data_IF_353631406448
#
_entry.id   IF_353631406448
#
_cell.length_a   1.000
_cell.length_b   1.000
_cell.length_c   1.000
_cell.angle_alpha   90.00
_cell.angle_beta   90.00
_cell.angle_gamma   90.00
#
_symmetry.space_group_name_H-M   'P 1'
#
loop_
_entity.id
_entity.type
_entity.pdbx_description
1 polymer ?
#
# COMPACT_ATOMS: atom_id res chain seq x y z
N UNK A 1 -107.38 35.85 81.47
CA UNK A 1 -106.15 35.77 81.60
C UNK A 1 -105.32 34.67 81.00
N UNK A 2 -105.82 34.09 80.48
CA UNK A 2 -104.97 33.28 78.54
C UNK A 2 -104.81 33.93 77.48
N UNK A 3 -105.69 34.78 77.17
CA UNK A 3 -105.06 35.38 75.52
C UNK A 3 -103.44 35.99 75.47
N UNK A 4 -102.71 36.49 76.84
CA UNK A 4 -101.76 36.93 76.86
C UNK A 4 -100.13 36.60 76.61
N UNK A 5 -100.70 34.91 76.68
CA UNK A 5 -99.11 33.98 76.93
C UNK A 5 -99.10 33.43 75.58
N UNK A 6 -99.51 33.56 74.53
CA UNK A 6 -99.71 32.50 73.61
C UNK A 6 -99.07 33.75 72.48
N UNK A 7 -99.23 34.91 72.46
CA UNK A 7 -98.49 35.69 71.37
C UNK A 7 -96.85 35.86 71.91
N UNK A 8 -96.36 36.10 73.21
CA UNK A 8 -94.81 36.64 73.11
C UNK A 8 -93.93 34.58 72.76
N UNK A 9 -94.62 33.86 72.70
CA UNK A 9 -93.87 32.79 72.26
C UNK A 9 -93.86 32.43 71.18
N UNK A 10 -94.64 32.97 70.03
CA UNK A 10 -94.49 33.00 68.66
C UNK A 10 -93.60 33.65 67.79
N UNK A 11 -93.11 34.95 68.75
CA UNK A 11 -92.34 35.98 68.15
C UNK A 11 -91.12 35.56 68.68
N UNK A 12 -90.99 34.80 70.14
CA UNK A 12 -89.57 34.36 70.55
C UNK A 12 -88.94 33.18 69.64
N UNK A 13 -90.13 32.44 69.11
CA UNK A 13 -89.65 31.19 67.89
C UNK A 13 -89.17 32.00 66.41
N UNK A 14 -90.13 33.00 66.04
CA UNK A 14 -89.52 33.01 64.69
C UNK A 14 -88.17 34.22 64.77
N UNK A 15 -87.78 34.92 65.92
CA UNK A 15 -86.86 35.92 66.03
C UNK A 15 -85.31 34.60 66.17
N UNK A 16 -85.55 33.44 67.01
CA UNK A 16 -84.61 32.44 67.02
C UNK A 16 -84.53 32.04 65.69
N UNK A 17 -85.70 31.31 64.66
CA UNK A 17 -85.55 31.02 63.79
C UNK A 17 -85.16 32.17 62.32
N UNK A 18 -85.29 32.90 62.35
CA UNK A 18 -84.46 34.50 61.48
C UNK A 18 -83.24 34.34 62.12
N UNK A 19 -82.80 34.56 63.27
CA UNK A 19 -80.89 34.50 63.67
C UNK A 19 -80.42 33.24 63.32
N UNK A 20 -81.29 31.50 63.62
CA UNK A 20 -80.28 30.98 62.97
C UNK A 20 -80.06 30.65 61.52
N UNK A 21 -81.68 31.49 60.76
CA UNK A 21 -81.28 31.31 59.30
C UNK A 21 -80.11 32.31 58.98
N UNK A 22 -80.21 33.51 59.58
CA UNK A 22 -78.96 34.23 59.09
C UNK A 22 -77.72 33.89 59.96
N UNK A 23 -77.66 33.19 60.36
CA UNK A 23 -76.08 32.58 61.44
C UNK A 23 -76.05 31.70 60.33
N UNK A 24 -76.60 30.62 59.89
CA UNK A 24 -76.64 29.65 58.80
C UNK A 24 -76.10 30.21 57.92
N UNK A 25 -76.80 31.22 57.15
CA UNK A 25 -76.30 31.91 55.70
C UNK A 25 -74.78 32.65 55.74
N UNK A 26 -74.96 32.64 57.36
CA UNK A 26 -73.38 33.62 57.21
C UNK A 26 -72.59 32.31 57.32
N UNK A 27 -72.74 31.47 58.24
CA UNK A 27 -71.71 30.35 58.05
C UNK A 27 -72.00 29.40 56.63
N UNK A 28 -72.57 29.48 55.86
CA UNK A 28 -72.16 28.62 54.68
C UNK A 28 -71.16 30.27 53.50
N UNK A 29 -71.49 31.33 53.83
CA UNK A 29 -70.56 32.04 52.98
C UNK A 29 -69.06 32.06 53.47
N UNK A 30 -69.17 32.27 54.71
CA UNK A 30 -67.51 31.88 55.22
C UNK A 30 -67.21 30.49 55.08
N UNK A 31 -68.20 29.32 54.83
CA UNK A 31 -67.82 28.62 54.85
C UNK A 31 -67.04 28.35 52.57
N UNK A 32 -68.34 29.00 52.18
CA UNK A 32 -67.85 29.43 50.86
C UNK A 32 -66.67 29.77 50.05
N UNK A 33 -66.02 30.82 50.97
CA UNK A 33 -65.11 31.68 51.14
C UNK A 33 -63.96 30.90 51.44
N UNK A 34 -64.33 29.99 52.34
CA UNK A 34 -62.89 28.95 52.74
C UNK A 34 -62.58 28.22 51.65
N UNK A 35 -63.03 27.64 51.09
CA UNK A 35 -63.33 26.54 50.08
C UNK A 35 -62.96 27.19 48.89
N UNK A 36 -63.04 28.72 48.62
CA UNK A 36 -62.22 29.28 47.59
C UNK A 36 -60.99 29.35 47.71
N UNK A 37 -60.58 29.74 48.73
CA UNK A 37 -59.15 29.62 49.19
C UNK A 37 -58.74 28.27 49.07
N UNK A 38 -59.35 27.52 49.84
CA UNK A 38 -58.37 26.32 49.68
C UNK A 38 -58.50 25.48 48.37
N UNK A 39 -59.26 25.51 47.89
CA UNK A 39 -59.17 25.43 45.93
C UNK A 39 -58.54 25.86 45.27
N UNK A 40 -58.20 27.13 45.33
CA UNK A 40 -56.72 27.88 44.87
C UNK A 40 -55.49 27.15 45.27
N UNK A 41 -55.52 27.18 46.72
CA UNK A 41 -54.22 26.47 47.03
C UNK A 41 -53.78 25.21 46.36
N UNK A 42 -55.19 23.96 46.69
CA UNK A 42 -54.87 22.95 45.58
C UNK A 42 -54.57 22.86 44.50
N UNK A 43 -54.84 24.26 43.47
CA UNK A 43 -55.05 24.00 42.00
C UNK A 43 -53.43 24.17 41.97
N UNK A 44 -53.21 25.57 42.71
CA UNK A 44 -51.67 26.20 42.65
C UNK A 44 -50.39 25.10 43.21
N UNK A 45 -50.82 24.33 44.40
CA UNK A 45 -49.75 23.21 44.39
C UNK A 45 -49.57 22.08 43.45
N UNK A 46 -50.95 21.66 42.71
CA UNK A 46 -50.87 20.64 42.07
C UNK A 46 -50.03 21.05 40.43
N UNK A 47 -50.59 22.39 40.46
CA UNK A 47 -49.86 23.22 39.42
C UNK A 47 -47.84 23.41 39.73
N UNK A 48 -47.34 23.52 40.88
CA UNK A 48 -46.33 23.69 40.84
C UNK A 48 -45.76 22.34 41.23
N UNK A 49 -46.64 20.96 41.68
CA UNK A 49 -45.74 20.05 41.75
C UNK A 49 -45.56 19.24 40.45
N UNK A 50 -46.69 19.24 39.22
CA UNK A 50 -46.85 19.35 38.04
C UNK A 50 -45.07 19.77 37.43
N UNK A 51 -44.70 20.90 37.81
CA UNK A 51 -43.72 21.88 37.20
C UNK A 51 -42.54 21.34 37.60
N UNK A 52 -42.53 20.58 38.56
CA UNK A 52 -41.33 19.94 39.14
C UNK A 52 -40.93 18.40 39.27
N UNK A 53 -42.36 17.68 38.31
CA UNK A 53 -42.06 16.44 38.19
C UNK A 53 -41.83 16.64 36.72
N UNK A 54 -41.96 17.29 35.67
CA UNK A 54 -41.70 17.85 34.83
C UNK A 54 -39.75 17.76 34.28
N UNK A 55 -39.60 18.70 35.53
CA UNK A 55 -37.81 18.99 36.36
C UNK A 55 -37.35 17.60 36.07
N UNK A 56 -37.97 16.90 37.05
CA UNK A 56 -37.14 15.63 37.54
C UNK A 56 -37.59 14.32 35.87
N UNK A 57 -38.30 14.24 35.30
CA UNK A 57 -38.19 13.56 34.16
C UNK A 57 -36.97 14.35 33.15
N UNK A 58 -36.67 15.74 33.25
CA UNK A 58 -35.38 16.47 32.43
C UNK A 58 -34.81 15.83 32.54
N UNK A 59 -33.95 15.87 34.43
CA UNK A 59 -33.10 15.54 34.69
C UNK A 59 -32.97 13.86 34.70
N UNK A 60 -33.55 12.86 34.98
CA UNK A 60 -33.62 11.66 34.50
C UNK A 60 -32.99 11.44 32.63
N UNK A 61 -33.66 12.43 31.85
CA UNK A 61 -33.55 12.31 30.57
C UNK A 61 -32.01 12.38 30.41
N UNK A 62 -31.19 13.54 31.38
CA UNK A 62 -29.55 14.17 31.29
C UNK A 62 -28.86 13.20 31.85
N UNK A 63 -29.21 12.15 33.08
CA UNK A 63 -28.66 10.79 33.35
C UNK A 63 -28.73 9.89 32.27
N UNK A 64 -29.27 9.47 31.45
CA UNK A 64 -29.26 8.78 29.91
C UNK A 64 -28.35 9.17 29.20
N UNK A 65 -27.95 10.64 28.79
CA UNK A 65 -27.41 11.50 28.11
C UNK A 65 -25.92 10.91 28.45
N UNK A 66 -25.29 11.00 29.97
CA UNK A 66 -23.85 10.66 30.47
C UNK A 66 -23.48 9.30 30.35
N UNK A 67 -24.69 8.10 30.61
CA UNK A 67 -24.40 7.20 29.88
C UNK A 67 -24.07 6.24 29.04
N UNK A 68 -24.62 7.45 27.96
CA UNK A 68 -24.53 7.10 26.54
C UNK A 68 -23.10 7.50 26.15
N UNK A 69 -22.41 9.11 27.12
CA UNK A 69 -21.24 8.90 27.18
C UNK A 69 -20.13 8.34 27.61
N UNK A 70 -20.67 7.44 28.28
CA UNK A 70 -19.44 6.03 28.69
C UNK A 70 -19.54 5.26 27.70
N UNK A 71 -20.48 4.81 26.74
CA UNK A 71 -20.05 3.78 25.70
C UNK A 71 -18.97 4.55 24.65
N UNK A 72 -19.28 5.85 24.45
CA UNK A 72 -18.44 6.80 23.39
C UNK A 72 -16.99 6.82 24.26
N UNK A 73 -16.72 6.75 25.30
CA UNK A 73 -15.63 6.51 26.13
C UNK A 73 -15.00 5.47 25.47
N UNK A 74 -15.17 4.74 25.98
CA UNK A 74 -15.04 2.83 25.97
C UNK A 74 -14.70 2.59 24.07
N UNK A 75 -15.50 3.37 23.45
CA UNK A 75 -15.11 3.61 21.86
C UNK A 75 -14.04 4.08 21.57
N UNK A 76 -13.59 4.98 21.98
CA UNK A 76 -12.62 5.84 22.04
C UNK A 76 -11.32 5.27 22.53
N UNK A 77 -10.97 4.12 23.98
CA UNK A 77 -10.10 3.86 24.09
C UNK A 77 -9.95 2.53 22.74
N UNK A 78 -11.22 1.95 22.94
CA UNK A 78 -10.70 0.81 21.81
C UNK A 78 -9.80 1.28 20.38
N UNK A 79 -10.35 2.63 19.94
CA UNK A 79 -10.12 3.33 19.08
C UNK A 79 -8.14 3.57 18.93
N UNK A 80 -7.78 4.09 20.23
CA UNK A 80 -6.96 4.09 20.24
C UNK A 80 -5.18 3.11 20.58
N UNK A 81 -6.26 2.17 21.01
CA UNK A 81 -5.67 0.40 20.78
C UNK A 81 -5.01 0.24 19.53
N UNK A 82 -5.67 -0.02 18.62
CA UNK A 82 -5.87 -0.29 17.36
C UNK A 82 -4.82 0.48 16.42
N UNK A 83 -4.98 2.08 16.82
CA UNK A 83 -3.99 2.45 16.21
C UNK A 83 -2.68 2.85 16.42
N UNK A 84 -2.49 2.56 17.90
CA UNK A 84 -1.28 1.76 18.36
C UNK A 84 -0.71 0.43 18.05
N UNK A 85 -1.69 -0.52 17.71
CA UNK A 85 -1.25 -1.57 16.87
C UNK A 85 -0.81 -1.50 15.33
N UNK A 86 -1.85 -0.48 14.59
CA UNK A 86 -1.15 -0.44 13.59
C UNK A 86 0.35 0.48 13.37
N UNK A 87 0.63 1.13 14.32
CA UNK A 87 1.59 1.82 14.27
C UNK A 87 2.63 1.19 14.09
N UNK A 88 2.54 -0.09 15.82
CA UNK A 88 3.69 -0.93 15.36
C UNK A 88 4.33 -1.92 14.18
N UNK A 89 3.00 -2.25 13.22
CA UNK A 89 2.64 -2.48 11.73
C UNK A 89 3.64 -2.06 10.90
N UNK A 90 3.24 -0.69 10.90
CA UNK A 90 3.71 0.20 9.89
C UNK A 90 5.14 0.57 10.53
N UNK A 91 5.91 0.47 11.78
CA UNK A 91 7.02 0.06 12.06
C UNK A 91 7.89 -0.94 11.37
N UNK A 92 7.25 -1.89 11.61
CA UNK A 92 7.79 -3.03 10.53
C UNK A 92 8.10 -3.37 9.58
N UNK A 93 6.91 -2.16 8.75
CA UNK A 93 6.99 -2.16 6.86
C UNK A 93 8.14 -1.25 6.80
N UNK A 94 8.50 -0.48 7.97
CA UNK A 94 9.33 0.15 7.09
C UNK A 94 10.52 -0.19 7.18
N UNK A 95 10.81 -0.66 8.59
CA UNK A 95 11.90 -1.87 8.75
C UNK A 95 12.27 -2.95 7.72
N UNK A 96 11.01 -3.72 6.91
CA UNK A 96 11.43 -4.12 6.08
C UNK A 96 11.71 -3.83 5.02
N UNK A 97 11.50 -2.31 4.61
CA UNK A 97 11.54 -1.70 3.45
C UNK A 97 12.99 -1.50 3.58
N UNK A 98 13.31 -0.75 4.61
CA UNK A 98 15.07 -0.65 4.88
C UNK A 98 16.13 -2.00 3.89
N UNK A 99 15.68 -3.20 4.78
CA UNK A 99 15.53 -4.39 4.44
C UNK A 99 16.21 -4.60 3.18
N UNK A 100 15.41 -4.69 2.52
CA UNK A 100 14.76 -4.58 1.18
C UNK A 100 15.89 -3.84 0.52
N UNK A 101 15.74 -2.41 0.84
CA UNK A 101 16.86 -1.43 -0.10
C UNK A 101 18.36 -2.12 -0.20
N UNK A 102 18.81 -2.34 0.76
CA UNK A 102 20.00 -2.52 1.73
C UNK A 102 20.69 -3.79 0.87
N UNK A 103 19.39 -5.45 0.23
CA UNK A 103 19.57 -6.23 -0.35
C UNK A 103 19.80 -6.00 -1.83
N UNK A 104 18.56 -4.73 -2.45
CA UNK A 104 18.91 -4.21 -3.51
C UNK A 104 20.15 -3.62 -3.97
N UNK A 105 20.51 -2.44 -2.69
CA UNK A 105 21.75 -1.76 -3.20
C UNK A 105 23.11 -3.04 -3.45
N UNK A 106 23.14 -3.97 -2.51
CA UNK A 106 23.75 -5.13 -2.58
C UNK A 106 24.01 -5.97 -3.93
N UNK A 107 22.38 -6.26 -4.31
CA UNK A 107 22.66 -6.66 -5.60
C UNK A 107 22.93 -6.19 -7.01
N UNK A 108 22.60 -4.91 -6.81
CA UNK A 108 23.52 -3.72 -7.90
C UNK A 108 24.57 -3.88 -8.04
N UNK A 109 25.13 -3.53 -6.68
CA UNK A 109 26.63 -3.73 -6.83
C UNK A 109 27.67 -5.12 -7.14
N UNK A 110 26.57 -6.09 -6.94
CA UNK A 110 27.24 -7.56 -7.47
C UNK A 110 27.13 -7.39 -9.21
N UNK A 111 25.98 -6.89 -9.50
CA UNK A 111 25.55 -6.72 -10.54
C UNK A 111 26.47 -5.78 -11.76
N UNK A 112 26.83 -5.14 -10.72
CA UNK A 112 27.89 -4.16 -11.44
C UNK A 112 29.26 -4.18 -11.77
N UNK A 113 29.77 -5.16 -11.11
CA UNK A 113 30.95 -5.72 -10.97
C UNK A 113 31.09 -6.84 -12.18
N UNK A 114 30.01 -7.41 -12.04
CA UNK A 114 29.51 -8.59 -13.17
C UNK A 114 29.50 -7.67 -14.45
N UNK A 115 29.39 -6.62 -14.68
CA UNK A 115 29.12 -6.07 -15.67
C UNK A 115 30.96 -5.40 -16.05
N UNK A 116 31.44 -5.03 -15.14
CA UNK A 116 32.81 -4.40 -14.96
C UNK A 116 33.93 -5.97 -15.87
N UNK A 117 33.46 -6.86 -15.01
CA UNK A 117 33.89 -8.35 -15.99
C UNK A 117 33.64 -8.52 -17.17
N UNK A 118 32.08 -8.14 -17.46
CA UNK A 118 31.81 -8.39 -19.34
C UNK A 118 32.29 -7.29 -20.16
N UNK A 119 33.23 -6.16 -19.43
CA UNK A 119 33.42 -5.24 -20.45
C UNK A 119 34.93 -5.91 -20.37
N UNK A 120 35.68 -6.54 -19.43
CA UNK A 120 36.92 -6.88 -19.43
C UNK A 120 36.86 -8.08 -20.61
N UNK A 121 36.02 -8.93 -20.59
CA UNK A 121 35.62 -10.44 -21.40
C UNK A 121 35.93 -9.38 -23.00
N UNK A 122 34.71 -9.19 -22.92
CA UNK A 122 35.04 -8.08 -24.31
C UNK A 122 36.26 -7.51 -24.91
N UNK A 123 36.45 -6.90 -24.09
CA UNK A 123 37.85 -6.27 -24.71
C UNK A 123 38.96 -7.37 -25.13
N UNK A 124 39.08 -8.54 -24.52
CA UNK A 124 39.68 -9.58 -24.82
C UNK A 124 39.35 -10.57 -26.08
N UNK A 125 38.20 -10.59 -25.73
CA UNK A 125 37.69 -11.05 -27.59
C UNK A 125 38.07 -10.22 -28.61
N UNK A 126 38.13 -8.63 -28.57
CA UNK A 126 38.69 -8.00 -29.41
C UNK A 126 39.83 -8.43 -30.09
N UNK A 127 41.14 -8.06 -28.73
CA UNK A 127 42.14 -8.52 -28.96
C UNK A 127 42.42 -10.16 -29.89
N UNK A 128 41.54 -11.05 -29.20
CA UNK A 128 41.12 -12.55 -29.79
C UNK A 128 41.37 -12.55 -31.82
N UNK A 129 40.55 -11.53 -31.45
CA UNK A 129 39.56 -11.17 -33.15
C UNK A 129 40.93 -10.61 -33.74
N UNK A 130 41.75 -9.32 -33.19
CA UNK A 130 42.73 -8.62 -33.97
C UNK A 130 43.83 -9.93 -34.15
N UNK A 131 44.40 -10.62 -33.13
CA UNK A 131 45.21 -11.42 -33.35
C UNK A 131 44.74 -12.75 -34.78
N UNK A 132 43.78 -13.14 -34.62
CA UNK A 132 43.55 -13.98 -35.54
C UNK A 132 43.05 -13.37 -36.90
N UNK A 133 43.14 -11.87 -37.06
CA UNK A 133 43.10 -11.10 -38.32
C UNK A 133 44.01 -11.39 -38.78
N UNK A 134 45.71 -11.36 -37.61
CA UNK A 134 46.98 -10.94 -38.31
C UNK A 134 47.41 -12.72 -38.89
N UNK A 135 47.13 -13.60 -38.39
CA UNK A 135 47.14 -14.68 -38.70
C UNK A 135 46.35 -15.42 -39.86
N UNK A 136 45.16 -14.83 -40.47
CA UNK A 136 44.67 -14.84 -41.75
C UNK A 136 46.06 -13.77 -43.18
N UNK A 137 46.13 -12.58 -42.41
CA UNK A 137 47.00 -11.71 -43.60
C UNK A 137 49.13 -12.70 -43.51
N UNK A 138 48.64 -13.54 -42.28
CA UNK A 138 49.91 -14.08 -42.76
C UNK A 138 50.19 -15.99 -43.49
N UNK A 139 48.84 -16.22 -43.43
CA UNK A 139 48.00 -17.15 -44.36
C UNK A 139 48.02 -16.48 -46.05
N UNK A 140 47.29 -15.46 -46.09
CA UNK A 140 47.57 -15.19 -47.53
C UNK A 140 48.52 -14.81 -47.90
N UNK A 141 49.62 -14.73 -47.27
CA UNK A 141 51.28 -14.13 -47.61
C UNK A 141 51.66 -15.10 -48.04
N UNK A 142 51.65 -16.62 -46.70
CA UNK A 142 52.33 -18.20 -47.54
C UNK A 142 51.32 -18.77 -48.68
N UNK A 143 50.35 -18.20 -48.49
CA UNK A 143 49.30 -19.14 -49.58
C UNK A 143 49.88 -18.40 -51.21
N UNK A 144 50.05 -16.95 -51.18
CA UNK A 144 50.60 -16.30 -52.13
C UNK A 144 52.29 -16.37 -52.92
N UNK A 145 53.41 -17.42 -51.66
CA UNK A 145 54.08 -17.73 -51.67
C UNK A 145 54.43 -19.30 -52.50
N UNK A 146 53.15 -20.20 -52.25
CA UNK A 146 53.24 -21.34 -52.34
C UNK A 146 52.45 -21.52 -54.15
N UNK A 147 51.32 -20.06 -54.21
CA UNK A 147 51.29 -20.00 -55.75
C UNK A 147 52.11 -19.96 -56.50
N UNK A 148 53.23 -18.74 -56.24
CA UNK A 148 54.12 -18.43 -56.93
C UNK A 148 55.21 -19.54 -57.61
N UNK A 149 55.38 -20.33 -56.08
CA UNK A 149 56.20 -21.94 -56.60
C UNK A 149 55.61 -22.71 -57.74
N UNK A 150 54.33 -22.94 -57.28
CA UNK A 150 53.14 -23.35 -58.68
C UNK A 150 53.72 -23.15 -59.58
N UNK A 151 53.74 -21.70 -59.99
CA UNK A 151 53.77 -20.79 -61.24
C UNK A 151 55.29 -21.51 -61.59
N UNK A 152 56.03 -21.49 -60.91
CA UNK A 152 57.67 -21.89 -61.06
C UNK A 152 57.86 -23.11 -61.66
N UNK A 153 57.32 -24.03 -60.87
CA UNK A 153 57.18 -25.17 -61.00
C UNK A 153 56.49 -25.99 -62.67
N UNK A 154 55.31 -25.19 -62.85
CA UNK A 154 54.80 -25.33 -64.31
C UNK A 154 55.59 -24.85 -65.60
N UNK A 155 56.12 -23.62 -65.32
CA UNK A 155 57.36 -23.30 -66.18
C UNK A 155 58.60 -24.37 -66.19
N UNK A 156 59.10 -24.92 -65.49
CA UNK A 156 60.09 -25.67 -65.43
C UNK A 156 59.67 -27.13 -66.10
N UNK A 157 58.60 -27.49 -65.82
CA UNK A 157 57.38 -28.63 -66.86
C UNK A 157 57.27 -28.56 -68.01
N UNK A 158 56.63 -26.72 -68.33
CA UNK A 158 56.44 -26.72 -69.62
C UNK A 158 58.15 -26.82 -70.55
N UNK A 159 58.86 -26.36 -69.58
CA UNK A 159 60.30 -26.86 -70.27
C UNK A 159 60.70 -27.87 -70.20
N UNK A 160 61.02 -28.34 -69.35
CA UNK A 160 61.21 -29.62 -69.55
C UNK A 160 60.30 -30.93 -70.54
N UNK A 161 59.41 -30.42 -70.92
CA UNK A 161 58.39 -30.86 -72.05
C UNK A 161 58.93 -30.62 -73.22
N UNK A 162 59.13 -29.02 -73.71
CA UNK A 162 59.68 -28.93 -74.38
C UNK A 162 61.02 -29.23 -74.88
N UNK A 163 62.04 -29.83 -73.85
CA UNK A 163 63.31 -30.41 -73.87
C UNK A 163 63.16 -31.66 -74.67
N UNK A 164 62.45 -32.24 -73.87
CA UNK A 164 61.91 -34.01 -73.89
C UNK A 164 61.25 -33.40 -75.35
N UNK A 165 60.73 -33.16 -75.46
CA UNK A 165 59.70 -32.93 -77.49
C UNK A 165 61.04 -33.16 -78.19
N UNK A 166 62.13 -31.85 -78.10
CA UNK A 166 63.51 -31.93 -78.85
C UNK A 166 63.90 -32.87 -79.15
N UNK A 167 64.18 -33.88 -77.58
CA UNK A 167 65.15 -34.44 -77.99
C UNK A 167 64.49 -35.89 -78.70
N UNK A 168 63.09 -36.22 -78.38
CA UNK A 168 62.24 -37.24 -79.19
C UNK A 168 62.72 -36.90 -80.82
N UNK A 169 62.52 -35.80 -80.96
CA UNK A 169 62.26 -35.63 -82.33
C UNK A 169 63.73 -35.96 -82.78
N UNK A 170 65.45 -35.50 -82.45
CA UNK A 170 66.64 -35.76 -82.23
C UNK A 170 66.91 -37.42 -82.45
N UNK A 171 66.20 -38.24 -81.38
CA UNK A 171 66.68 -39.28 -81.36
C UNK A 171 65.54 -39.96 -82.43
N UNK A 172 64.62 -39.38 -83.18
CA UNK A 172 64.26 -40.16 -84.33
C UNK A 172 65.20 -40.26 -85.45
N UNK A 173 65.49 -38.60 -86.04
CA UNK A 173 66.21 -38.50 -86.81
C UNK A 173 67.38 -39.31 -86.89
N UNK A 174 68.39 -39.56 -85.25
CA UNK A 174 69.01 -40.58 -85.73
C UNK A 174 69.02 -41.98 -86.12
N UNK A 175 67.71 -42.29 -86.28
CA UNK A 175 67.25 -43.51 -87.03
C UNK A 175 67.29 -44.93 -85.49
N UNK A 176 68.01 -46.17 -86.22
CA UNK A 176 68.43 -47.22 -85.04
C UNK A 176 69.25 -46.85 -83.95
N UNK A 177 70.06 -45.93 -84.30
CA UNK A 177 71.42 -45.60 -83.18
C UNK A 177 70.41 -44.59 -82.14
N UNK A 178 68.95 -44.20 -82.37
CA UNK A 178 68.52 -43.00 -81.40
C UNK A 178 67.36 -43.94 -80.98
N UNK A 179 67.30 -44.90 -80.85
CA UNK A 179 66.15 -45.91 -80.48
C UNK A 179 65.68 -45.32 -78.74
N UNK A 180 67.05 -45.98 -77.99
CA UNK A 180 66.73 -45.91 -76.75
C UNK A 180 66.75 -44.62 -76.17
N UNK A 181 67.06 -43.47 -76.68
CA UNK A 181 67.24 -42.26 -76.16
C UNK A 181 65.32 -41.79 -76.61
N UNK A 182 64.42 -42.22 -77.55
CA UNK A 182 63.84 -42.24 -78.10
C UNK A 182 62.56 -42.14 -76.63
N UNK A 183 62.71 -43.59 -75.80
CA UNK A 183 62.08 -44.05 -75.31
C UNK A 183 62.11 -43.04 -73.66
N UNK A 184 63.50 -42.82 -73.43
CA UNK A 184 63.71 -41.92 -72.47
C UNK A 184 63.61 -40.38 -72.55
N UNK A 185 63.49 -40.25 -73.63
CA UNK A 185 62.99 -38.43 -73.83
C UNK A 185 60.75 -38.38 -73.71
N UNK A 186 60.76 -39.65 -74.23
CA UNK A 186 59.34 -39.62 -74.51
C UNK A 186 59.32 -40.19 -72.68
N UNK A 187 59.50 -41.01 -72.05
CA UNK A 187 59.32 -40.93 -70.45
C UNK A 187 59.43 -39.72 -69.69
N UNK A 188 60.17 -38.82 -70.56
CA UNK A 188 60.72 -37.57 -69.67
C UNK A 188 59.57 -36.41 -69.81
N UNK A 189 59.03 -36.59 -71.17
CA UNK A 189 57.84 -35.88 -71.74
C UNK A 189 56.79 -36.06 -70.67
N UNK A 190 56.57 -37.54 -70.94
CA UNK A 190 55.17 -37.82 -69.97
C UNK A 190 55.53 -37.31 -68.05
N UNK A 191 56.46 -37.30 -67.48
CA UNK A 191 56.82 -36.86 -66.42
C UNK A 191 56.33 -35.46 -66.14
N UNK A 192 57.05 -34.75 -67.43
CA UNK A 192 56.62 -33.06 -67.29
C UNK A 192 55.12 -32.58 -67.56
N UNK A 193 54.18 -33.43 -68.03
CA UNK A 193 53.02 -33.35 -68.30
C UNK A 193 52.23 -34.00 -67.18
N UNK A 194 52.63 -34.81 -66.26
CA UNK A 194 52.55 -35.61 -64.92
C UNK A 194 52.54 -34.34 -63.83
N UNK A 195 53.68 -33.95 -63.89
CA UNK A 195 53.97 -32.65 -63.06
C UNK A 195 52.76 -31.20 -63.05
N UNK A 196 52.51 -30.89 -64.58
CA UNK A 196 52.13 -29.83 -64.84
C UNK A 196 50.24 -30.19 -63.94
N UNK A 197 49.98 -31.69 -64.36
CA UNK A 197 48.83 -31.65 -63.77
C UNK A 197 48.76 -31.62 -62.02
N UNK A 198 49.41 -32.53 -61.50
CA UNK A 198 50.06 -31.86 -59.72
C UNK A 198 49.93 -30.95 -59.43
N UNK A 199 50.45 -30.16 -60.57
CA UNK A 199 50.50 -28.76 -59.91
C UNK A 199 49.24 -27.87 -59.98
N UNK A 200 48.79 -28.28 -61.30
CA UNK A 200 46.95 -27.69 -61.39
C UNK A 200 46.49 -28.16 -59.94
N UNK A 201 46.46 -29.47 -59.36
CA UNK A 201 45.69 -29.35 -58.36
C UNK A 201 46.05 -28.87 -57.05
N UNK A 202 47.79 -28.25 -56.92
CA UNK A 202 47.98 -27.09 -56.15
C UNK A 202 46.97 -26.28 -56.47
N UNK A 203 47.40 -25.32 -57.72
CA UNK A 203 46.43 -24.16 -57.75
C UNK A 203 44.82 -23.83 -57.71
N UNK A 204 44.03 -25.51 -57.83
CA UNK A 204 42.82 -25.30 -57.45
C UNK A 204 42.89 -25.36 -55.67
N UNK A 205 43.76 -26.45 -54.83
CA UNK A 205 43.65 -25.93 -53.36
C UNK A 205 43.78 -24.58 -53.15
N UNK A 206 44.78 -23.74 -53.29
CA UNK A 206 45.52 -22.59 -53.12
C UNK A 206 43.84 -21.28 -53.36
N UNK A 207 43.27 -21.83 -54.30
CA UNK A 207 42.40 -21.25 -54.60
C UNK A 207 40.87 -21.24 -53.57
N UNK A 208 40.63 -22.48 -53.25
CA UNK A 208 39.75 -23.18 -52.01
C UNK A 208 40.35 -22.07 -50.93
N UNK A 209 41.37 -21.99 -50.74
CA UNK A 209 42.07 -21.77 -49.85
C UNK A 209 42.01 -20.20 -49.62
N UNK A 210 41.75 -18.95 -50.57
CA UNK A 210 41.66 -17.90 -50.57
C UNK A 210 40.00 -17.66 -50.53
N UNK A 211 39.38 -18.61 -51.07
CA UNK A 211 37.73 -18.32 -51.08
C UNK A 211 37.36 -18.29 -49.44
N UNK A 212 38.04 -19.55 -48.72
CA UNK A 212 37.96 -19.78 -47.42
C UNK A 212 38.19 -18.76 -46.22
N UNK A 213 39.27 -17.97 -46.78
CA UNK A 213 39.95 -16.99 -46.37
C UNK A 213 39.04 -15.81 -46.50
N UNK A 214 38.69 -15.18 -47.30
CA UNK A 214 37.47 -14.02 -47.68
C UNK A 214 36.34 -14.39 -46.65
N UNK A 215 35.44 -15.37 -46.63
CA UNK A 215 34.06 -16.55 -45.88
C UNK A 215 34.47 -15.68 -44.73
N UNK A 216 35.87 -15.62 -44.25
CA UNK A 216 36.44 -15.97 -42.59
C UNK A 216 36.84 -14.25 -42.26
N UNK A 217 37.16 -13.49 -43.16
CA UNK A 217 37.35 -12.30 -42.86
C UNK A 217 35.53 -11.58 -42.84
N UNK A 218 34.44 -12.24 -43.18
CA UNK A 218 33.06 -11.56 -42.91
C UNK A 218 32.42 -12.19 -41.83
N UNK A 219 32.75 -13.14 -41.42
CA UNK A 219 32.83 -13.72 -40.43
C UNK A 219 33.45 -12.95 -38.94
N UNK A 220 34.35 -12.42 -39.25
CA UNK A 220 35.37 -11.83 -37.75
C UNK A 220 34.62 -10.48 -37.84
N UNK A 221 34.20 -9.62 -39.23
CA UNK A 221 33.76 -8.13 -39.36
C UNK A 221 32.61 -8.64 -38.83
N UNK A 222 31.80 -9.73 -38.91
CA UNK A 222 30.52 -9.39 -38.19
C UNK A 222 30.46 -10.08 -36.80
N UNK A 223 31.36 -10.77 -36.21
CA UNK A 223 32.21 -10.25 -34.80
C UNK A 223 31.93 -9.57 -34.32
N UNK A 224 33.00 -8.25 -35.09
CA UNK A 224 33.55 -6.92 -34.48
C UNK A 224 31.76 -6.36 -34.32
N UNK A 225 31.19 -6.53 -35.04
CA UNK A 225 29.97 -5.45 -34.55
C UNK A 225 29.03 -5.91 -34.19
N UNK A 226 28.76 -6.82 -33.49
CA UNK A 226 28.52 -8.26 -32.93
C UNK A 226 29.16 -7.33 -31.03
N UNK A 227 30.17 -7.74 -31.02
CA UNK A 227 30.61 -7.24 -29.96
C UNK A 227 30.58 -6.00 -29.36
N UNK A 228 30.65 -4.72 -30.61
CA UNK A 228 30.51 -3.05 -30.37
C UNK A 228 29.18 -3.32 -30.05
N UNK A 229 28.46 -4.21 -30.32
CA UNK A 229 26.86 -3.13 -29.85
C UNK A 229 26.51 -4.12 -28.44
N UNK A 230 27.12 -5.55 -28.31
CA UNK A 230 27.34 -6.13 -26.49
C UNK A 230 28.23 -4.73 -25.51
N UNK A 231 28.92 -4.06 -26.03
CA UNK A 231 29.40 -3.69 -25.40
C UNK A 231 28.44 -1.80 -25.27
N UNK A 232 27.99 -1.73 -25.84
CA UNK A 232 26.94 -0.61 -25.64
C UNK A 232 25.78 -0.76 -24.87
N UNK A 233 25.61 -2.28 -25.11
CA UNK A 233 24.44 -2.79 -23.96
C UNK A 233 24.63 -3.04 -22.96
N UNK A 234 26.02 -3.05 -22.49
CA UNK A 234 26.61 -3.48 -21.11
C UNK A 234 26.76 -2.32 -20.81
N UNK A 235 27.19 -0.63 -21.33
CA UNK A 235 27.03 0.52 -20.88
C UNK A 235 25.59 0.76 -20.52
N UNK A 236 24.58 0.55 -21.46
CA UNK A 236 23.21 0.82 -21.29
C UNK A 236 22.96 0.10 -19.74
N UNK A 237 23.33 -0.82 -19.58
CA UNK A 237 22.92 -1.89 -18.45
C UNK A 237 23.18 -1.08 -17.12
N UNK A 238 24.80 -1.01 -17.03
CA UNK A 238 25.48 0.47 -15.75
C UNK A 238 24.72 1.26 -15.48
N UNK A 239 23.95 2.30 -16.38
CA UNK A 239 23.48 2.81 -16.55
C UNK A 239 22.04 2.75 -15.61
N UNK A 240 21.15 2.02 -16.65
CA UNK A 240 20.31 1.47 -15.54
C UNK A 240 20.35 1.12 -13.91
N UNK A 241 21.07 0.21 -13.74
CA UNK A 241 21.75 0.13 -12.40
C UNK A 241 22.40 1.29 -11.62
N UNK A 242 23.05 2.49 -12.13
CA UNK A 242 22.75 3.67 -11.33
C UNK A 242 21.47 4.23 -10.95
N UNK A 243 20.81 4.08 -11.86
CA UNK A 243 19.41 4.37 -11.77
C UNK A 243 18.19 3.84 -10.74
N UNK A 244 18.63 2.20 -10.48
CA UNK A 244 18.11 1.45 -9.34
C UNK A 244 19.04 1.83 -8.05
N UNK A 245 19.54 2.43 -8.08
CA UNK A 245 20.84 2.57 -6.96
C UNK A 245 20.10 4.07 -6.20
N UNK A 246 20.34 5.00 -7.20
CA UNK A 246 19.38 6.32 -6.79
C UNK A 246 17.51 6.26 -6.30
N UNK A 247 16.82 5.29 -7.36
CA UNK A 247 15.47 5.11 -6.35
C UNK A 247 15.92 4.25 -4.87
N UNK A 248 17.20 3.54 -4.90
CA UNK A 248 16.79 2.62 -3.40
C UNK A 248 17.71 3.97 -2.33
N UNK A 249 17.95 4.99 -2.77
CA UNK A 249 18.19 6.11 -2.08
C UNK A 249 17.02 6.70 -1.37
N UNK A 250 16.27 7.06 -2.20
CA UNK A 250 15.09 7.74 -2.19
C UNK A 250 14.15 7.12 -1.01
N UNK A 251 13.98 5.60 -1.54
CA UNK A 251 13.56 4.78 -0.88
C UNK A 251 13.76 4.60 0.61
N UNK A 252 14.78 4.72 0.75
CA UNK A 252 15.67 4.79 2.10
C UNK A 252 14.77 5.82 2.86
N UNK A 253 15.33 7.07 2.25
CA UNK A 253 14.80 8.47 2.76
C UNK A 253 13.49 8.56 3.23
N UNK A 254 12.54 7.87 2.63
CA UNK A 254 11.13 7.27 2.30
C UNK A 254 10.87 7.09 3.93
N UNK A 255 11.41 5.89 3.93
CA UNK A 255 11.23 4.99 4.60
C UNK A 255 11.63 5.68 6.25
N UNK A 256 13.01 6.84 6.22
CA UNK A 256 13.18 7.03 7.74
C UNK A 256 12.28 8.56 7.80
N UNK A 257 11.60 8.87 6.75
CA UNK A 257 10.35 9.86 7.08
C UNK A 257 9.46 9.05 7.46
N UNK A 258 8.79 7.83 7.03
CA UNK A 258 7.62 7.18 8.28
C UNK A 258 7.95 6.82 9.24
N UNK A 259 9.18 6.61 9.28
CA UNK A 259 9.74 6.06 10.86
C UNK A 259 9.85 7.07 11.73
N UNK A 260 10.33 8.88 11.14
CA UNK A 260 9.95 9.63 12.39
C UNK A 260 8.33 10.43 12.29
N UNK A 261 7.03 9.70 11.52
CA UNK A 261 5.92 9.91 11.46
C UNK A 261 5.35 9.09 11.99
N UNK A 262 5.65 8.17 12.46
CA UNK A 262 5.40 7.00 13.46
C UNK A 262 6.03 7.21 14.57
N UNK A 263 7.13 8.12 15.27
CA UNK A 263 7.79 8.16 16.23
C UNK A 263 6.68 9.44 16.68
N UNK A 264 6.61 10.68 16.07
CA UNK A 264 5.52 11.65 16.11
C UNK A 264 4.33 11.10 17.19
N UNK A 265 3.72 10.61 16.01
CA UNK A 265 2.57 10.03 16.64
C UNK A 265 1.60 9.39 17.42
N UNK A 266 2.92 8.15 17.42
CA UNK A 266 3.01 7.36 18.73
C UNK A 266 3.16 8.42 20.49
N UNK A 267 3.57 9.57 19.99
CA UNK A 267 3.81 10.39 21.20
C UNK A 267 2.81 11.23 21.28
N UNK A 268 2.25 11.69 20.16
CA UNK A 268 0.32 12.06 19.79
C UNK A 268 -0.71 11.29 20.52
N UNK A 269 -0.29 9.84 20.28
CA UNK A 269 -1.36 9.02 20.98
C UNK A 269 -1.31 8.63 22.78
N UNK A 270 -0.25 8.89 22.78
CA UNK A 270 0.14 8.78 24.17
C UNK A 270 -0.40 9.60 25.11
N UNK A 271 -0.31 11.01 24.42
CA UNK A 271 -1.14 12.11 25.20
C UNK A 271 -2.84 12.34 24.79
N UNK A 272 -2.76 11.28 23.77
CA UNK A 272 -4.51 11.09 23.72
C UNK A 272 -5.13 10.37 24.55
N UNK A 273 -4.05 9.00 24.81
CA UNK A 273 -4.55 8.10 26.44
C UNK A 273 -4.64 9.24 27.47
N UNK A 274 -3.67 9.56 27.78
CA UNK A 274 -3.74 10.12 29.01
C UNK A 274 -4.80 11.11 28.82
N UNK A 275 -5.59 12.08 27.95
CA UNK A 275 -6.76 12.52 28.04
C UNK A 275 -8.12 12.24 27.72
N UNK A 276 -8.08 10.67 27.73
CA UNK A 276 -8.81 9.71 27.90
C UNK A 276 -9.08 9.21 29.55
N UNK A 277 -7.61 8.88 29.46
CA UNK A 277 -8.19 8.28 31.28
C UNK A 277 -8.51 10.03 32.15
N UNK A 278 -8.11 10.90 31.67
CA UNK A 278 -8.45 11.95 32.95
C UNK A 278 -10.41 12.22 32.70
N UNK A 279 -10.41 12.31 31.04
CA UNK A 279 -12.42 12.31 30.89
C UNK A 279 -12.57 10.53 31.60
N UNK A 280 -12.42 9.59 31.45
CA UNK A 280 -12.81 8.68 31.94
C UNK A 280 -12.85 8.73 33.88
N UNK A 281 -11.72 8.98 34.38
CA UNK A 281 -12.26 9.62 36.10
C UNK A 281 -12.94 10.88 35.81
N UNK A 282 -13.14 11.32 35.31
CA UNK A 282 -14.31 12.78 35.21
C UNK A 282 -15.88 11.89 35.72
N UNK A 283 -16.04 10.87 34.24
CA UNK A 283 -16.87 10.26 34.33
C UNK A 283 -17.36 9.51 35.35
N UNK A 284 -16.51 8.76 35.83
CA UNK A 284 -16.66 7.43 36.63
C UNK A 284 -16.83 8.74 38.31
N UNK A 285 -16.41 9.82 38.35
CA UNK A 285 -17.64 10.47 39.29
C UNK A 285 -18.54 11.26 39.10
N UNK A 286 -18.58 11.65 38.33
CA UNK A 286 -20.02 12.00 37.68
C UNK A 286 -21.31 10.79 38.03
N UNK A 287 -20.58 9.82 37.35
CA UNK A 287 -21.70 8.95 37.82
C UNK A 287 -21.85 8.16 38.81
N UNK A 288 -21.29 8.12 40.04
CA UNK A 288 -21.23 7.96 41.34
C UNK A 288 -22.16 8.87 41.90
N UNK A 289 -22.02 10.24 41.35
CA UNK A 289 -22.83 11.63 41.98
C UNK A 289 -24.37 10.96 41.31
N UNK A 290 -24.56 10.46 39.63
CA UNK A 290 -25.57 10.89 39.56
C UNK A 290 -26.61 9.11 40.22
N UNK A 291 -25.89 8.01 40.83
CA UNK A 291 -26.64 7.14 40.76
C UNK A 291 -26.88 7.87 42.35
N UNK A 292 -26.65 8.69 43.15
CA UNK A 292 -27.28 9.19 44.69
C UNK A 292 -28.16 10.14 43.89
N UNK A 293 -28.16 10.77 43.19
CA UNK A 293 -29.32 11.98 43.15
C UNK A 293 -30.49 10.91 42.17
N UNK A 294 -30.28 9.92 41.49
CA UNK A 294 -31.08 8.94 40.41
C UNK A 294 -32.01 8.47 41.74
N UNK A 295 -31.48 8.44 43.22
CA UNK A 295 -32.09 7.45 44.19
C UNK A 295 -32.82 8.68 44.90
N UNK A 296 -32.05 9.59 45.33
CA UNK A 296 -33.15 11.04 45.17
C UNK A 296 -33.91 11.45 44.90
N UNK A 297 -34.19 11.17 43.39
CA UNK A 297 -35.03 11.45 42.52
C UNK A 297 -36.51 10.63 42.54
N UNK A 298 -36.06 9.36 42.67
CA UNK A 298 -37.25 8.58 42.57
C UNK A 298 -37.47 8.61 43.90
N UNK A 299 -37.25 9.10 45.30
CA UNK A 299 -37.85 9.19 46.13
C UNK A 299 -38.89 10.08 46.61
N UNK A 300 -38.31 11.35 45.71
CA UNK A 300 -38.92 12.77 45.64
C UNK A 300 -40.00 12.22 44.54
N UNK A 301 -40.12 11.78 43.36
CA UNK A 301 -40.89 11.35 42.59
C UNK A 301 -42.40 11.02 43.34
N UNK A 302 -41.99 9.77 44.24
CA UNK A 302 -42.94 9.57 44.87
C UNK A 302 -43.64 10.27 45.73
N UNK A 303 -42.32 10.66 46.54
CA UNK A 303 -43.58 12.11 47.43
C UNK A 303 -44.07 13.21 46.68
N UNK A 304 -43.88 13.17 45.65
CA UNK A 304 -44.43 14.66 44.18
C UNK A 304 -46.11 13.62 44.16
N UNK A 305 -45.98 12.06 43.90
CA UNK A 305 -47.04 11.67 43.54
C UNK A 305 -47.99 11.51 44.95
N UNK A 306 -47.64 11.21 46.00
CA UNK A 306 -48.16 10.90 47.50
C UNK A 306 -48.94 12.10 47.61
N UNK A 307 -48.42 13.02 47.53
CA UNK A 307 -48.53 14.84 47.68
C UNK A 307 -50.16 15.00 46.82
N UNK A 308 -50.00 14.86 45.39
CA UNK A 308 -50.84 14.96 44.17
C UNK A 308 -52.08 14.15 44.45
N UNK A 309 -51.97 13.03 44.76
CA UNK A 309 -53.15 11.66 45.66
C UNK A 309 -53.56 12.54 46.69
N UNK A 310 -53.10 13.01 47.25
CA UNK A 310 -53.44 13.87 48.98
C UNK A 310 -54.39 14.42 48.36
N UNK A 311 -53.92 15.53 47.66
CA UNK A 311 -54.47 16.92 47.45
C UNK A 311 -56.13 16.47 46.44
N UNK A 312 -55.98 15.81 45.76
CA UNK A 312 -57.05 14.94 44.97
C UNK A 312 -58.06 14.51 45.42
N UNK A 313 -57.45 14.24 47.12
CA UNK A 313 -58.86 13.58 47.80
C UNK A 313 -59.07 15.21 48.81
N UNK A 314 -58.32 15.98 49.06
CA UNK A 314 -59.08 17.16 49.59
C UNK A 314 -59.86 17.88 48.46
N UNK A 315 -59.29 17.64 47.63
CA UNK A 315 -60.61 18.12 46.50
C UNK A 315 -61.85 17.54 46.42
N UNK A 316 -61.96 15.86 46.53
CA UNK A 316 -62.93 15.43 46.47
C UNK A 316 -63.69 15.50 47.82
N UNK A 317 -63.02 15.23 49.12
CA UNK A 317 -63.71 15.57 50.24
C UNK A 317 -63.96 17.30 50.28
N UNK A 318 -63.84 18.48 49.38
CA UNK A 318 -64.42 19.79 49.64
C UNK A 318 -65.94 19.75 48.63
N UNK A 319 -65.72 18.91 47.61
CA UNK A 319 -66.87 19.14 46.62
C UNK A 319 -68.13 17.96 47.10
N UNK A 320 -67.75 16.97 47.89
CA UNK A 320 -68.56 16.59 48.23
C UNK A 320 -69.45 16.81 49.37
N UNK A 321 -68.39 17.88 50.63
CA UNK A 321 -68.92 18.65 51.86
C UNK A 321 -69.96 20.31 50.91
N UNK A 322 -69.80 20.22 49.85
CA UNK A 322 -70.33 21.23 49.20
C UNK A 322 -72.32 20.87 48.15
N UNK A 323 -71.67 18.97 47.78
CA UNK A 323 -72.92 18.98 47.74
C UNK A 323 -73.86 18.26 49.26
N UNK A 324 -73.01 17.72 50.20
CA UNK A 324 -74.04 17.67 51.82
C UNK A 324 -74.73 18.87 51.95
N UNK A 325 -74.11 20.19 52.05
CA UNK A 325 -74.83 21.12 52.54
C UNK A 325 -76.05 21.86 51.35
N UNK A 326 -76.62 21.30 50.73
CA UNK A 326 -77.04 21.43 49.25
C UNK A 326 -78.38 20.47 49.75
N UNK A 327 -78.46 19.82 50.28
CA UNK A 327 -79.73 19.04 50.92
C UNK A 327 -80.52 19.30 52.52
#
# INVERSE_FOLDING_TARGET
MKWFKFKKNKNQNEEENIQNEQNNKLNTEKMSNYDKYVNYGILHMEKKFGEFMDEEVRVTQSIKEIDNTYSKINAIQNVINNIDSNFNDFSQYANKINDVMNRSDSAVKQADNKMGTLADKINGTCTQLDSITEAFHELENNSRNIQNMSNSITGIASNTNLLALNASIEAARAGEAGRGFSVVADEIRKLSLSTTELVSGIDKSVKELYESIDSLREEIRNSKTTITDNYEYAQNVQKDFKQVTDCTIEAKEFSQHIIKGIERTSSEISGAVTGVDSVTEIVNSLGNKLDTLNLRMSTRSTIICDIINFMQQIENLLADSINDNGK
#
